data_IF_988266674466
#
_entry.id   IF_988266674466
#
_cell.length_a   1.000
_cell.length_b   1.000
_cell.length_c   1.000
_cell.angle_alpha   90.00
_cell.angle_beta   90.00
_cell.angle_gamma   90.00
#
_symmetry.space_group_name_H-M   'P 1'
#
loop_
_entity.id
_entity.type
_entity.pdbx_description
1 polymer ?
#
# COMPACT_ATOMS: atom_id res chain seq x y z
N UNK A 1 8.96 10.01 -29.38
CA UNK A 1 8.91 10.43 -28.18
C UNK A 1 8.09 9.17 -27.51
N UNK A 2 8.52 9.08 -26.95
CA UNK A 2 7.91 8.16 -26.28
C UNK A 2 6.94 8.12 -25.48
N UNK A 3 6.74 7.93 -25.11
CA UNK A 3 5.74 8.11 -24.04
C UNK A 3 6.08 6.58 -22.66
N UNK A 4 7.15 6.81 -22.56
CA UNK A 4 7.28 6.14 -21.31
C UNK A 4 6.90 7.05 -20.24
N UNK A 5 6.26 6.29 -19.19
CA UNK A 5 5.45 6.69 -18.38
C UNK A 5 6.85 6.26 -16.94
N UNK A 6 7.12 8.27 -16.39
CA UNK A 6 7.77 8.28 -15.66
C UNK A 6 7.49 6.97 -14.38
N UNK A 7 8.44 6.53 -13.69
CA UNK A 7 8.53 5.66 -12.36
C UNK A 7 6.94 6.49 -11.70
N UNK A 8 7.64 7.65 -11.22
CA UNK A 8 6.50 8.29 -10.67
C UNK A 8 5.43 8.08 -10.86
N UNK A 9 5.15 8.04 -12.05
CA UNK A 9 3.24 7.93 -12.40
C UNK A 9 2.96 6.90 -12.24
N UNK A 10 3.51 5.99 -12.47
CA UNK A 10 3.17 4.49 -12.18
C UNK A 10 2.94 4.53 -10.62
N UNK A 11 3.88 4.71 -9.80
CA UNK A 11 3.80 4.75 -8.75
C UNK A 11 2.47 5.59 -8.50
N UNK A 12 2.26 6.64 -8.87
CA UNK A 12 0.69 7.67 -8.45
C UNK A 12 -0.80 6.56 -8.69
N UNK A 13 -0.56 5.71 -10.00
CA UNK A 13 -1.35 5.16 -10.55
C UNK A 13 -1.94 4.10 -9.41
N UNK A 14 -0.79 3.77 -8.58
CA UNK A 14 -0.80 2.22 -7.35
C UNK A 14 -1.51 3.20 -6.77
N UNK A 15 -1.23 4.04 -6.09
CA UNK A 15 -2.01 5.01 -5.11
C UNK A 15 -3.25 4.95 -4.80
N UNK A 16 -3.45 5.92 -6.43
CA UNK A 16 -5.06 5.72 -7.08
C UNK A 16 -5.59 4.84 -6.85
N UNK A 17 -5.47 3.55 -7.17
CA UNK A 17 -5.98 2.64 -7.10
C UNK A 17 -6.55 1.71 -5.97
N UNK A 18 -4.93 1.78 -5.01
CA UNK A 18 -5.57 1.74 -3.48
C UNK A 18 -6.24 2.07 -2.85
N UNK A 19 -6.53 3.35 -3.45
CA UNK A 19 -7.13 4.38 -2.69
C UNK A 19 -8.78 4.69 -2.83
N UNK A 20 -8.68 4.49 -4.44
CA UNK A 20 -10.19 4.19 -5.29
C UNK A 20 -10.98 2.49 -4.88
N UNK A 21 -9.83 1.73 -4.35
CA UNK A 21 -10.50 0.43 -4.30
C UNK A 21 -9.98 -0.42 -5.20
N UNK A 22 -9.91 0.09 -6.14
CA UNK A 22 -10.05 -0.56 -8.05
C UNK A 22 -8.55 -1.22 -8.12
N UNK A 23 -8.86 -3.10 -6.99
CA UNK A 23 -8.35 -4.13 -7.56
C UNK A 23 -7.73 -4.49 -8.91
N UNK A 24 -8.82 -4.21 -9.72
CA UNK A 24 -8.93 -5.16 -11.20
C UNK A 24 -7.83 -4.52 -11.68
N UNK A 25 -7.61 -3.10 -11.34
CA UNK A 25 -6.38 -2.70 -12.62
C UNK A 25 -4.75 -2.77 -11.47
N UNK A 26 -4.97 -2.65 -10.56
CA UNK A 26 -3.36 -2.97 -9.69
C UNK A 26 -2.52 -3.99 -10.69
N UNK A 27 -3.16 -5.35 -10.43
CA UNK A 27 -1.74 -6.26 -11.49
C UNK A 27 -1.62 -5.67 -12.64
N UNK A 28 -1.57 -4.87 -13.37
CA UNK A 28 -1.64 -4.78 -14.55
C UNK A 28 -0.49 -3.36 -14.20
N UNK A 29 -0.22 -2.68 -13.12
CA UNK A 29 0.97 -1.86 -12.82
C UNK A 29 2.24 -2.52 -12.44
N UNK A 30 2.76 -3.76 -12.28
CA UNK A 30 3.20 -5.17 -11.73
C UNK A 30 3.52 -5.61 -12.68
N UNK A 31 4.81 -5.88 -12.79
CA UNK A 31 5.72 -7.39 -13.37
C UNK A 31 5.27 -8.35 -12.78
N UNK A 32 5.11 -9.66 -13.62
CA UNK A 32 4.21 -10.71 -13.36
C UNK A 32 4.92 -11.46 -11.85
N UNK A 33 6.39 -11.12 -12.30
CA UNK A 33 7.49 -11.72 -11.56
C UNK A 33 7.52 -10.73 -9.86
N UNK A 34 6.88 -9.55 -10.19
CA UNK A 34 7.11 -8.39 -8.86
C UNK A 34 7.12 -9.16 -7.61
N UNK A 35 7.67 -8.65 -6.62
CA UNK A 35 7.17 -9.40 -5.26
C UNK A 35 7.21 -7.70 -4.18
N UNK A 36 6.55 -8.41 -3.50
CA UNK A 36 5.62 -7.19 -3.07
C UNK A 36 6.06 -7.52 -0.91
N UNK A 37 6.55 -6.97 -0.58
CA UNK A 37 6.98 -6.94 1.14
C UNK A 37 6.65 -6.27 1.66
N UNK A 38 5.66 -6.58 2.67
CA UNK A 38 4.52 -5.99 3.88
C UNK A 38 4.69 -7.04 5.25
N UNK A 39 4.28 -5.60 5.97
CA UNK A 39 4.02 -6.24 7.36
C UNK A 39 3.58 -7.39 7.58
N UNK A 40 2.94 -7.80 6.55
CA UNK A 40 2.23 -9.38 7.12
C UNK A 40 2.80 -10.48 6.10
N UNK A 41 4.56 -10.07 5.41
CA UNK A 41 5.04 -11.29 4.69
C UNK A 41 5.20 -10.43 3.50
N UNK A 42 5.74 -11.64 2.21
CA UNK A 42 6.13 -11.34 1.08
C UNK A 42 5.19 -11.98 0.19
N UNK A 43 5.54 -11.77 -0.65
CA UNK A 43 4.78 -12.59 -2.18
C UNK A 43 4.35 -12.13 -3.30
N UNK A 44 3.54 -12.77 -4.01
CA UNK A 44 3.08 -11.93 -5.57
C UNK A 44 2.39 -11.23 -5.31
N UNK A 45 1.93 -10.60 -6.39
CA UNK A 45 0.86 -9.61 -6.26
C UNK A 45 -0.93 -10.67 -5.51
N UNK A 46 -0.40 -11.66 -6.29
CA UNK A 46 -2.00 -12.50 -6.05
C UNK A 46 -1.90 -12.76 -4.68
N UNK A 47 -1.22 -13.18 -4.00
CA UNK A 47 -0.67 -13.06 -2.27
C UNK A 47 -1.40 -11.79 -1.73
N UNK A 48 -0.53 -10.46 -2.50
CA UNK A 48 -0.70 -9.51 -1.51
C UNK A 48 -2.41 -8.97 -1.81
N UNK A 49 -2.89 -9.08 -3.19
CA UNK A 49 -4.29 -8.44 -3.70
C UNK A 49 -5.66 -8.85 -2.27
N UNK A 50 -5.36 -10.00 -2.15
CA UNK A 50 -6.56 -10.00 -0.47
C UNK A 50 -6.06 -9.21 0.52
N UNK A 51 -4.57 -8.86 0.49
CA UNK A 51 -4.72 -8.11 2.17
C UNK A 51 -4.93 -6.70 1.71
N UNK A 52 -4.53 -6.26 0.48
CA UNK A 52 -5.33 -4.91 0.17
C UNK A 52 -6.47 -4.39 0.14
N UNK A 53 -7.37 -5.30 -0.07
CA UNK A 53 -9.01 -5.74 -0.63
C UNK A 53 -9.40 -5.79 0.97
N UNK A 54 -9.04 -6.18 1.91
CA UNK A 54 -9.25 -6.27 3.36
C UNK A 54 -8.63 -5.31 4.08
N UNK A 55 -7.82 -4.66 4.01
CA UNK A 55 -7.55 -3.50 4.60
C UNK A 55 -7.99 -1.88 4.02
N UNK A 56 -8.42 -1.99 2.73
CA UNK A 56 -9.47 -0.93 2.11
C UNK A 56 -11.09 -1.39 2.44
N UNK A 57 -11.33 -2.20 2.77
CA UNK A 57 -12.52 -2.89 2.91
C UNK A 57 -12.91 -2.68 4.57
N UNK A 58 -12.25 -3.12 5.61
CA UNK A 58 -12.32 -3.68 6.76
C UNK A 58 -11.53 -2.33 7.43
N UNK A 59 -10.94 -1.78 7.01
CA UNK A 59 -9.81 -0.79 7.61
C UNK A 59 -9.74 0.54 7.23
N UNK A 60 -11.04 0.77 6.20
CA UNK A 60 -10.97 1.89 5.26
C UNK A 60 -9.66 2.88 4.77
N UNK A 61 -8.54 1.89 4.83
CA UNK A 61 -7.50 2.55 4.26
C UNK A 61 -7.07 3.74 3.38
N UNK A 62 -6.90 4.82 3.39
CA UNK A 62 -6.50 5.67 2.58
C UNK A 62 -4.79 6.10 2.78
N UNK A 63 -4.10 6.33 1.71
CA UNK A 63 -3.30 7.05 1.74
C UNK A 63 -2.55 8.39 0.84
N UNK A 64 -1.99 9.29 2.12
CA UNK A 64 -2.14 10.55 1.28
C UNK A 64 -0.81 10.58 0.92
N UNK A 65 0.12 11.09 0.09
CA UNK A 65 1.30 11.50 -0.42
C UNK A 65 1.91 12.82 0.84
N UNK A 66 3.04 12.47 1.35
CA UNK A 66 3.42 13.34 1.97
C UNK A 66 4.44 13.73 1.12
N UNK A 67 4.92 12.97 1.12
CA UNK A 67 6.73 13.76 0.15
C UNK A 67 6.49 12.33 -0.96
N UNK A 68 7.77 12.46 -2.30
CA UNK A 68 8.19 11.07 -3.23
C UNK A 68 9.40 11.34 -3.84
N UNK A 69 9.98 10.99 -4.07
CA UNK A 69 11.19 11.11 -4.08
C UNK A 69 11.72 9.91 -5.39
N UNK A 70 12.69 10.20 -6.23
CA UNK A 70 12.58 9.46 -7.14
C UNK A 70 14.24 9.31 -7.56
N UNK A 71 14.90 7.94 -7.86
CA UNK A 71 16.36 8.11 -7.68
C UNK A 71 16.55 6.57 -8.72
N UNK A 72 16.77 6.88 -9.87
CA UNK A 72 16.95 6.00 -10.67
C UNK A 72 15.74 5.23 -11.04
N UNK A 73 15.45 4.25 -10.94
CA UNK A 73 14.48 3.04 -11.13
C UNK A 73 13.76 2.95 -9.84
N UNK A 74 14.15 3.64 -8.56
CA UNK A 74 13.22 3.46 -7.20
C UNK A 74 12.85 4.93 -7.34
N UNK A 75 11.58 4.77 -6.31
CA UNK A 75 10.58 5.67 -5.76
C UNK A 75 10.21 5.31 -4.46
N UNK A 76 10.37 6.38 -3.98
CA UNK A 76 10.17 6.05 -2.24
C UNK A 76 9.18 7.50 -1.89
N UNK A 77 8.18 6.49 -1.30
CA UNK A 77 6.86 7.61 -0.84
C UNK A 77 6.51 7.50 0.46
N UNK A 78 6.75 8.59 0.98
CA UNK A 78 6.47 9.06 2.58
C UNK A 78 4.80 9.59 2.52
N UNK A 79 4.23 8.80 3.04
CA UNK A 79 2.58 8.74 3.01
C UNK A 79 1.98 9.10 5.01
N UNK A 80 0.33 9.59 5.08
CA UNK A 80 -0.09 9.80 5.99
C UNK A 80 -0.94 8.44 5.55
N UNK A 81 -0.99 7.57 6.46
CA UNK A 81 -2.07 6.20 6.55
C UNK A 81 -3.21 6.79 7.41
N UNK A 82 -4.29 6.99 7.02
CA UNK A 82 -5.50 6.36 8.06
C UNK A 82 -6.08 5.78 8.11
N UNK A 83 -7.14 5.00 8.44
CA UNK A 83 -8.31 4.36 8.25
C UNK A 83 -9.16 4.16 9.68
N UNK A 84 -10.13 3.16 9.46
CA UNK A 84 -11.14 3.17 10.73
C UNK A 84 -11.36 1.77 11.00
N UNK A 85 -11.57 0.59 12.07
CA UNK A 85 -11.51 -0.91 12.09
C UNK A 85 -13.34 -0.31 12.17
N UNK A 86 -13.82 -0.42 11.11
CA UNK A 86 -15.39 -0.96 10.72
C UNK A 86 -15.76 -1.72 10.64
N UNK A 87 -14.86 -3.11 10.30
CA UNK A 87 -14.71 -4.65 10.06
C UNK A 87 -13.96 -5.25 10.60
N UNK A 88 -14.18 -6.61 11.31
CA UNK A 88 -13.15 -7.60 11.58
C UNK A 88 -11.86 -7.41 10.64
N UNK A 89 -10.68 -7.73 10.76
CA UNK A 89 -9.31 -7.65 10.21
C UNK A 89 -8.88 -9.06 10.63
N UNK A 90 -8.30 -10.38 9.93
CA UNK A 90 -7.95 -11.24 10.58
C UNK A 90 -7.76 -11.42 11.60
N UNK A 91 -9.39 -11.60 12.23
CA UNK A 91 -8.85 -11.85 13.50
C UNK A 91 -9.35 -10.72 15.03
N UNK A 92 -9.32 -9.78 14.39
CA UNK A 92 -9.07 -8.22 15.04
C UNK A 92 -10.36 -7.75 15.03
N UNK A 93 -10.83 -7.46 16.50
CA UNK A 93 -12.12 -6.84 16.29
C UNK A 93 -12.33 -5.47 15.69
N UNK A 94 -13.63 -5.23 14.73
CA UNK A 94 -13.99 -3.98 14.65
C UNK A 94 -14.15 -3.34 15.44
N UNK A 95 -13.39 -2.39 15.88
CA UNK A 95 -13.75 -1.46 17.17
C UNK A 95 -13.91 -0.33 16.67
N UNK A 96 -14.35 0.39 16.13
CA UNK A 96 -14.52 2.02 15.56
C UNK A 96 -13.57 2.55 15.46
N UNK A 97 -12.76 2.30 16.12
CA UNK A 97 -11.36 3.45 16.28
C UNK A 97 -10.81 3.61 15.06
N UNK A 98 -9.98 4.84 14.96
CA UNK A 98 -9.51 5.22 13.96
C UNK A 98 -7.93 5.49 14.17
N UNK A 99 -7.44 5.52 12.76
CA UNK A 99 -5.81 5.25 13.18
C UNK A 99 -5.41 6.57 11.95
N UNK A 100 -4.36 6.91 12.12
CA UNK A 100 -3.29 7.57 11.50
C UNK A 100 -2.00 7.55 12.27
N UNK A 101 -1.18 7.02 11.06
CA UNK A 101 0.37 6.99 10.98
C UNK A 101 1.10 7.16 9.91
N UNK A 102 2.26 7.48 9.72
CA UNK A 102 3.58 7.34 8.66
C UNK A 102 3.80 6.01 8.35
N UNK A 103 3.72 6.01 6.88
CA UNK A 103 4.05 5.01 6.44
C UNK A 103 4.92 5.23 5.42
N UNK A 104 5.99 4.39 4.58
CA UNK A 104 7.20 4.57 4.10
C UNK A 104 7.13 3.54 2.84
N UNK A 105 7.14 3.69 1.59
CA UNK A 105 6.98 2.80 0.93
C UNK A 105 7.93 2.96 -0.07
N UNK A 106 8.97 1.84 -0.84
CA UNK A 106 10.21 2.29 -1.51
C UNK A 106 9.32 0.73 -2.62
N UNK A 107 9.49 1.29 -3.64
CA UNK A 107 9.26 0.33 -5.06
C UNK A 107 10.42 0.91 -6.06
N UNK A 108 10.48 -0.81 -6.96
CA UNK A 108 11.77 -0.18 -7.82
C UNK A 108 10.75 -0.09 -9.10
N UNK A 109 10.55 0.27 -10.36
CA UNK A 109 10.07 0.59 -11.28
C UNK A 109 11.14 0.64 -12.74
N UNK A 110 10.79 -0.68 -13.68
CA UNK A 110 11.50 -1.19 -14.41
C UNK A 110 10.57 -0.82 -15.61
N UNK A 111 10.63 -0.62 -16.89
CA UNK A 111 9.98 -0.49 -18.25
C UNK A 111 8.24 -0.32 -17.73
N UNK A 112 8.40 0.54 -17.19
CA UNK A 112 7.00 0.73 -16.88
C UNK A 112 6.11 0.47 -15.96
N UNK A 113 6.84 -0.74 -15.20
CA UNK A 113 6.09 -1.69 -14.45
C UNK A 113 6.76 -2.27 -12.79
N UNK A 114 6.28 -2.06 -11.64
CA UNK A 114 6.75 -2.11 -10.54
C UNK A 114 7.19 -3.40 -10.57
N UNK A 115 8.36 -3.72 -10.07
CA UNK A 115 9.26 -4.62 -10.06
C UNK A 115 9.11 -5.21 -8.57
N UNK A 116 9.08 -4.38 -7.41
CA UNK A 116 9.56 -4.55 -6.11
C UNK A 116 8.70 -3.73 -5.28
N UNK A 117 7.97 -4.17 -4.28
CA UNK A 117 7.21 -2.91 -3.27
C UNK A 117 7.80 -3.28 -1.94
N UNK A 118 8.46 -2.18 -1.00
CA UNK A 118 9.27 -2.87 0.33
C UNK A 118 7.63 -1.74 1.08
N UNK A 119 7.05 -1.80 1.89
CA UNK A 119 6.33 -1.59 2.58
C UNK A 119 6.58 -1.53 3.92
N UNK A 120 6.99 -0.16 5.01
CA UNK A 120 7.19 -0.30 6.72
C UNK A 120 6.27 0.85 6.99
N UNK A 121 5.67 0.54 8.06
CA UNK A 121 4.87 1.35 9.00
C UNK A 121 4.71 0.91 10.13
N UNK A 122 4.50 1.57 11.37
CA UNK A 122 4.25 1.43 12.61
C UNK A 122 3.21 0.69 12.94
N UNK A 123 3.43 -1.00 13.15
CA UNK A 123 1.80 -1.62 13.34
C UNK A 123 1.89 -1.35 14.44
N UNK A 124 2.31 -1.65 15.42
CA UNK A 124 2.43 -1.18 16.74
C UNK A 124 1.50 -0.03 17.15
N UNK A 125 1.78 1.15 16.37
CA UNK A 125 0.97 2.48 17.19
C UNK A 125 -0.22 1.95 16.53
N UNK A 126 -0.47 1.35 15.45
CA UNK A 126 -2.10 1.00 14.38
C UNK A 126 -2.50 0.51 15.59
N UNK A 127 -2.09 -0.79 16.40
CA UNK A 127 -2.73 -1.63 16.91
C UNK A 127 -3.38 -0.85 18.67
N UNK A 128 -1.98 0.04 18.84
CA UNK A 128 -2.57 0.81 20.03
C UNK A 128 -3.71 1.75 19.70
N UNK A 129 -3.81 2.56 18.39
CA UNK A 129 -4.83 3.60 18.34
C UNK A 129 -6.30 2.87 18.35
N UNK A 130 -6.08 1.18 17.32
CA UNK A 130 -7.51 0.60 17.87
C UNK A 130 -8.17 -0.11 17.97
N UNK A 131 -7.18 0.04 19.39
CA UNK A 131 -7.90 -0.57 20.19
C UNK A 131 -7.49 -2.32 20.46
N UNK A 132 -6.57 -2.48 19.34
CA UNK A 132 -6.42 -4.45 19.29
C UNK A 132 -5.20 -4.87 20.49
N UNK A 133 -4.62 -4.32 21.33
CA UNK A 133 -3.56 -4.10 22.01
C UNK A 133 -3.98 -3.91 23.61
N UNK A 134 -3.58 -4.50 24.61
CA UNK A 134 -4.02 -4.30 26.02
C UNK A 134 -3.48 -3.36 26.38
#
# INVERSE_FOLDING_TARGET
MLNQTSAKNVVRAYIEAMNSGDFASLPSLFAPDAVIHGVLGHGTVEFALPIWRELHECLVMRLAVLDMAEEGENVVVRFRETGKATAPFRGMPATGNSFELTAIEWFTVRDGRITQRWGVRDSGHQARQLGWTA
#
